data_IF_613724074214
#
_entry.id   IF_613724074214
#
_cell.length_a   1.000
_cell.length_b   1.000
_cell.length_c   1.000
_cell.angle_alpha   90.00
_cell.angle_beta   90.00
_cell.angle_gamma   90.00
#
_symmetry.space_group_name_H-M   'P 1'
#
loop_
_entity.id
_entity.type
_entity.pdbx_description
1 polymer ?
#
# COMPACT_ATOMS: atom_id res chain seq x y z
N UNK A 1 -36.52 -9.37 24.46
CA UNK A 1 -35.62 -10.08 23.17
C UNK A 1 -34.92 -9.22 22.02
N UNK A 2 -35.16 -7.96 22.33
CA UNK A 2 -34.50 -7.35 21.09
C UNK A 2 -33.18 -6.79 21.94
N UNK A 3 -33.34 -6.21 23.07
CA UNK A 3 -32.09 -6.07 24.47
C UNK A 3 -31.21 -6.69 24.22
N UNK A 4 -31.39 -8.59 24.41
CA UNK A 4 -30.39 -8.88 24.65
C UNK A 4 -29.80 -9.51 23.42
N UNK A 5 -30.29 -9.17 22.11
CA UNK A 5 -29.81 -9.45 20.56
C UNK A 5 -28.67 -8.34 20.52
N UNK A 6 -28.78 -7.49 21.36
CA UNK A 6 -27.73 -5.72 20.79
C UNK A 6 -26.75 -6.12 21.93
N UNK A 7 -27.05 -6.69 23.19
CA UNK A 7 -26.07 -7.13 24.62
C UNK A 7 -25.26 -8.16 23.63
N UNK A 8 -25.75 -9.26 23.07
CA UNK A 8 -25.05 -10.33 22.35
C UNK A 8 -24.08 -9.49 21.46
N UNK A 9 -24.58 -8.57 20.15
CA UNK A 9 -23.66 -8.32 18.76
C UNK A 9 -22.70 -7.30 20.03
N UNK A 10 -22.85 -6.58 20.68
CA UNK A 10 -21.43 -5.93 21.23
C UNK A 10 -20.57 -6.39 21.94
N UNK A 11 -21.27 -7.37 23.24
CA UNK A 11 -19.96 -8.26 23.51
C UNK A 11 -19.04 -8.92 22.12
N UNK A 12 -19.44 -9.39 21.23
CA UNK A 12 -18.76 -10.29 20.18
C UNK A 12 -17.69 -9.00 19.65
N UNK A 13 -18.23 -7.71 19.23
CA UNK A 13 -17.24 -6.83 18.73
C UNK A 13 -16.09 -6.48 19.92
N UNK A 14 -16.75 -6.23 20.98
CA UNK A 14 -15.45 -5.80 22.53
C UNK A 14 -14.65 -7.03 22.47
N UNK A 15 -15.43 -8.22 22.43
CA UNK A 15 -14.30 -9.74 22.18
C UNK A 15 -13.17 -9.13 20.88
N UNK A 16 -13.73 -8.92 19.72
CA UNK A 16 -12.99 -9.10 18.64
C UNK A 16 -11.68 -7.49 19.05
N UNK A 17 -12.39 -6.17 19.48
CA UNK A 17 -11.41 -5.64 19.77
C UNK A 17 -10.36 -6.09 20.90
N UNK A 18 -10.51 -6.83 21.62
CA UNK A 18 -10.10 -6.95 22.80
C UNK A 18 -8.56 -7.96 22.11
N UNK A 19 -9.19 -9.42 21.43
CA UNK A 19 -8.05 -10.21 20.93
C UNK A 19 -7.72 -8.96 19.59
N UNK A 20 -7.64 -8.36 19.06
CA UNK A 20 -6.86 -7.53 18.52
C UNK A 20 -5.75 -6.37 19.29
N UNK A 21 -6.63 -5.92 20.80
CA UNK A 21 -5.14 -5.30 21.17
C UNK A 21 -4.24 -6.38 21.43
N UNK A 22 -4.68 -7.40 22.13
CA UNK A 22 -3.35 -8.07 22.26
C UNK A 22 -2.59 -8.82 21.64
N UNK A 23 -3.45 -8.62 20.23
CA UNK A 23 -2.37 -10.13 19.52
C UNK A 23 -2.71 -9.49 17.62
N UNK A 24 -3.35 -8.22 17.78
CA UNK A 24 -2.90 -7.74 16.25
C UNK A 24 -1.46 -7.50 15.59
N UNK A 25 -1.28 -8.52 14.30
CA UNK A 25 0.43 -8.12 14.07
C UNK A 25 0.27 -6.69 13.38
N UNK A 26 1.36 -6.08 14.11
CA UNK A 26 2.12 -4.81 13.64
C UNK A 26 3.53 -5.09 12.61
N UNK A 27 3.62 -4.13 11.57
CA UNK A 27 5.00 -4.14 11.24
C UNK A 27 5.99 -3.60 11.98
N UNK A 28 7.24 -4.84 12.67
CA UNK A 28 7.78 -4.36 13.40
C UNK A 28 8.99 -3.40 12.29
N UNK A 29 8.68 -1.93 12.38
CA UNK A 29 10.17 -0.94 11.87
C UNK A 29 11.33 -0.89 12.85
N UNK A 30 12.41 -2.18 12.73
CA UNK A 30 13.62 -1.92 13.78
C UNK A 30 14.41 -0.60 13.67
N UNK A 31 14.55 -0.49 14.70
CA UNK A 31 15.24 0.22 15.33
C UNK A 31 16.65 0.94 14.53
N UNK A 32 17.19 -0.66 13.47
CA UNK A 32 18.38 -0.14 12.98
C UNK A 32 18.25 -0.78 11.85
N UNK A 33 19.27 -0.43 11.01
CA UNK A 33 19.51 -1.00 9.48
C UNK A 33 19.31 -2.39 9.65
N UNK A 34 18.82 -2.87 8.96
CA UNK A 34 18.68 -4.74 8.64
C UNK A 34 19.73 -4.76 7.60
N UNK A 35 20.45 -5.88 8.01
CA UNK A 35 21.61 -6.67 7.00
C UNK A 35 20.52 -6.46 5.72
N UNK A 36 21.20 -5.49 4.54
CA UNK A 36 20.49 -5.48 3.06
C UNK A 36 20.36 -7.22 2.56
N UNK A 37 18.85 -7.55 2.16
CA UNK A 37 18.67 -8.03 1.52
C UNK A 37 18.89 -8.15 0.29
N UNK A 38 20.06 -9.21 -0.08
CA UNK A 38 20.56 -9.07 -1.83
C UNK A 38 19.56 -8.93 -2.86
N UNK A 39 17.78 -8.96 -2.67
CA UNK A 39 16.61 -9.29 -3.53
C UNK A 39 16.74 -7.71 -3.86
N UNK A 40 16.13 -7.33 -4.61
CA UNK A 40 15.70 -5.84 -5.71
C UNK A 40 14.54 -5.13 -5.23
N UNK A 41 14.09 -4.42 -4.84
CA UNK A 41 12.87 -3.68 -5.02
C UNK A 41 12.58 -2.22 -5.62
N UNK A 42 11.54 -2.50 -6.58
CA UNK A 42 11.04 -1.76 -7.36
C UNK A 42 9.78 -0.89 -6.57
N UNK A 43 10.14 0.28 -6.38
CA UNK A 43 8.83 1.58 -6.20
C UNK A 43 8.13 1.78 -7.28
N UNK A 44 6.70 1.96 -7.01
CA UNK A 44 5.79 1.96 -7.70
C UNK A 44 4.37 3.23 -7.49
N UNK A 45 4.94 4.06 -8.35
CA UNK A 45 3.63 5.26 -7.91
C UNK A 45 2.86 5.75 -8.84
N UNK A 46 1.34 5.56 -8.88
CA UNK A 46 0.32 5.83 -9.91
C UNK A 46 0.54 7.51 -9.35
N UNK A 47 0.32 8.53 -10.19
CA UNK A 47 0.46 9.73 -9.71
C UNK A 47 -1.02 10.48 -10.68
N UNK A 48 -1.36 11.46 -9.95
CA UNK A 48 -2.59 12.13 -11.03
C UNK A 48 -2.87 13.46 -9.81
N UNK A 49 -2.51 14.73 -10.03
CA UNK A 49 -3.11 16.03 -9.72
C UNK A 49 -2.49 15.57 -8.05
N UNK A 50 -1.26 15.74 -8.06
CA UNK A 50 -0.42 15.72 -6.32
C UNK A 50 0.62 15.89 -6.42
N UNK A 51 0.60 17.50 -6.74
CA UNK A 51 1.88 18.41 -6.55
C UNK A 51 2.15 18.56 -4.86
N UNK A 52 0.59 18.58 -4.27
CA UNK A 52 1.02 18.82 -2.65
C UNK A 52 1.91 17.43 -2.03
N UNK A 53 1.70 16.57 -2.36
CA UNK A 53 2.31 15.05 -1.26
C UNK A 53 3.27 14.47 -2.23
N UNK A 54 3.41 14.27 -3.84
CA UNK A 54 4.75 13.44 -4.48
C UNK A 54 5.99 14.13 -3.71
N UNK A 55 6.30 15.49 -3.28
CA UNK A 55 7.55 15.72 -2.85
C UNK A 55 7.90 15.29 -1.87
N UNK A 56 7.00 15.14 -0.71
CA UNK A 56 7.08 14.70 0.39
C UNK A 56 7.21 13.07 0.64
N UNK A 57 6.64 12.16 -0.64
CA UNK A 57 7.25 10.96 -0.70
C UNK A 57 8.44 10.35 -1.25
N UNK A 58 8.50 11.22 -2.01
CA UNK A 58 10.01 11.52 -2.95
C UNK A 58 11.26 11.58 -2.18
N UNK A 59 11.28 12.95 -1.13
CA UNK A 59 12.08 13.10 0.00
C UNK A 59 12.22 11.72 0.41
N UNK A 60 10.90 11.06 1.41
CA UNK A 60 11.24 10.43 2.29
C UNK A 60 11.67 8.73 1.70
N UNK A 61 11.55 8.74 0.54
CA UNK A 61 12.28 7.16 -0.32
C UNK A 61 13.62 7.47 -0.91
N UNK A 62 14.00 9.05 -0.80
CA UNK A 62 15.74 9.07 -1.11
C UNK A 62 16.53 9.33 0.80
N UNK A 63 15.31 9.35 1.35
CA UNK A 63 15.68 9.33 2.88
C UNK A 63 15.93 8.06 3.16
N UNK A 64 15.49 6.76 2.46
CA UNK A 64 15.50 5.84 2.83
C UNK A 64 17.50 5.49 3.15
N UNK A 65 16.83 4.09 4.56
CA UNK A 65 18.74 3.64 5.19
C UNK A 65 18.77 2.81 4.15
N UNK A 66 18.05 2.19 3.18
CA UNK A 66 18.02 1.45 2.15
C UNK A 66 17.04 2.22 0.29
N UNK A 67 18.21 2.36 -0.13
CA UNK A 67 17.30 3.12 -1.51
C UNK A 67 16.64 1.98 -2.40
N UNK A 68 15.40 2.22 -2.81
CA UNK A 68 14.86 1.45 -3.52
C UNK A 68 16.00 1.40 -5.11
N UNK A 69 16.27 0.10 -6.13
CA UNK A 69 16.96 -0.15 -7.10
C UNK A 69 16.35 0.68 -7.90
N UNK A 70 14.89 0.57 -8.43
CA UNK A 70 13.76 0.98 -9.08
C UNK A 70 12.81 2.23 -8.46
N UNK A 71 12.85 3.48 -9.07
CA UNK A 71 11.50 4.73 -8.47
C UNK A 71 10.65 4.57 -9.61
N UNK A 72 9.93 4.12 -10.34
CA UNK A 72 8.57 3.94 -11.45
C UNK A 72 7.55 4.71 -11.17
N UNK A 73 7.13 6.54 -11.49
CA UNK A 73 6.41 6.70 -11.29
C UNK A 73 5.46 7.07 -12.65
N UNK A 74 4.06 7.13 -12.89
CA UNK A 74 2.92 6.21 -13.81
C UNK A 74 1.99 8.26 -13.51
N UNK A 75 2.07 8.96 -14.47
CA UNK A 75 1.33 10.00 -14.48
C UNK A 75 0.20 9.94 -15.42
N UNK A 76 -0.80 9.48 -14.48
CA UNK A 76 -2.23 9.40 -15.12
C UNK A 76 -2.77 10.53 -15.81
N UNK A 77 -2.19 11.34 -16.49
CA UNK A 77 -2.42 12.99 -16.85
C UNK A 77 -2.89 14.34 -16.13
N UNK A 78 -1.66 14.52 -15.04
CA UNK A 78 -1.99 15.39 -14.08
C UNK A 78 -1.67 17.01 -15.04
N UNK A 79 -2.47 17.85 -14.73
CA UNK A 79 -2.79 19.48 -15.22
C UNK A 79 -1.82 20.13 -14.24
N UNK A 80 -1.53 20.02 -12.48
CA UNK A 80 -1.23 20.62 -11.77
C UNK A 80 0.91 20.68 -12.23
N UNK A 81 1.36 21.19 -11.10
CA UNK A 81 3.29 21.02 -10.92
C UNK A 81 3.88 19.25 -11.00
N UNK A 82 2.88 18.03 -10.38
CA UNK A 82 3.37 17.53 -9.91
C UNK A 82 4.52 16.63 -11.18
N UNK A 83 4.04 16.89 -12.34
CA UNK A 83 4.84 16.23 -13.41
C UNK A 83 5.95 16.79 -13.26
N UNK A 84 6.08 18.38 -12.70
CA UNK A 84 7.68 19.33 -13.04
C UNK A 84 7.84 18.92 -11.57
N UNK A 85 7.75 18.55 -10.65
CA UNK A 85 8.16 18.48 -9.81
C UNK A 85 9.29 16.55 -9.88
N UNK A 86 8.41 15.59 -10.51
CA UNK A 86 8.96 14.66 -10.62
C UNK A 86 10.33 14.32 -11.91
N UNK A 87 9.98 15.21 -12.92
CA UNK A 87 11.28 15.83 -13.71
C UNK A 87 12.30 16.65 -12.82
N UNK A 88 12.41 17.31 -12.07
CA UNK A 88 13.16 17.75 -11.04
C UNK A 88 14.11 16.44 -10.38
N UNK A 89 13.22 15.21 -9.69
CA UNK A 89 14.02 13.77 -9.26
C UNK A 89 14.74 13.39 -10.32
N UNK A 90 14.31 13.34 -11.36
CA UNK A 90 14.75 12.75 -12.72
C UNK A 90 15.93 12.80 -12.84
N UNK A 91 15.82 14.34 -13.31
CA UNK A 91 17.29 15.18 -13.31
C UNK A 91 18.30 15.29 -12.47
N UNK A 92 18.43 14.91 -11.12
CA UNK A 92 19.13 14.46 -10.17
C UNK A 92 19.50 12.98 -9.98
N UNK A 93 18.66 12.29 -10.24
CA UNK A 93 18.72 11.11 -10.02
C UNK A 93 18.31 10.15 -11.23
N UNK A 94 19.00 10.18 -12.24
CA UNK A 94 18.70 9.65 -13.25
C UNK A 94 18.45 7.71 -13.69
N UNK A 95 19.45 7.32 -12.55
CA UNK A 95 19.98 6.05 -13.17
C UNK A 95 19.15 5.16 -11.66
N UNK A 96 17.99 5.99 -10.50
CA UNK A 96 16.88 5.78 -9.87
C UNK A 96 15.54 5.44 -10.24
N UNK A 97 14.91 6.82 -10.88
CA UNK A 97 13.34 7.20 -11.01
C UNK A 97 13.44 7.56 -12.23
N UNK A 98 12.32 7.20 -12.81
CA UNK A 98 11.67 7.27 -14.34
C UNK A 98 10.07 7.55 -13.93
N UNK A 99 9.71 8.25 -15.31
CA UNK A 99 8.16 8.36 -15.51
C UNK A 99 7.79 7.83 -16.60
N UNK A 100 6.85 7.40 -16.27
CA UNK A 100 5.85 6.84 -17.40
C UNK A 100 4.67 7.65 -17.55
N UNK A 101 4.59 8.48 -18.84
CA UNK A 101 3.66 9.05 -19.17
C UNK A 101 2.13 8.11 -19.80
N UNK A 102 0.89 8.57 -19.01
CA UNK A 102 -0.39 7.73 -19.39
C UNK A 102 -0.85 8.47 -20.46
N UNK A 103 -1.28 6.76 -21.21
CA UNK A 103 -1.99 7.35 -22.49
C UNK A 103 -3.78 7.39 -22.00
N UNK A 104 -4.36 7.17 -23.13
CA UNK A 104 -5.93 6.35 -22.89
C UNK A 104 -6.11 5.47 -22.02
N UNK A 105 -7.32 5.88 -21.35
CA UNK A 105 -7.69 4.53 -20.51
C UNK A 105 -8.36 3.73 -21.36
N UNK A 106 -8.22 2.60 -21.53
CA UNK A 106 -8.87 1.42 -22.15
C UNK A 106 -10.58 1.30 -21.83
N UNK A 107 -11.63 0.90 -22.36
CA UNK A 107 -13.40 0.68 -21.67
C UNK A 107 -13.19 -0.30 -21.08
N UNK A 108 -13.63 0.02 -20.02
CA UNK A 108 -13.60 -1.25 -18.47
C UNK A 108 -12.41 -1.22 -17.57
N UNK A 109 -11.69 -0.41 -17.84
CA UNK A 109 -10.54 0.25 -16.52
C UNK A 109 -11.10 1.04 -16.23
N UNK A 110 -10.28 1.31 -14.42
CA UNK A 110 -10.28 2.20 -13.84
C UNK A 110 -9.08 2.57 -13.81
N UNK A 111 -8.69 4.21 -13.40
CA UNK A 111 -7.31 5.03 -14.08
C UNK A 111 -6.19 4.44 -13.25
N UNK A 112 -6.61 3.80 -11.38
CA UNK A 112 -5.36 3.68 -10.44
C UNK A 112 -5.28 2.26 -10.62
N UNK A 113 -6.16 0.78 -11.32
CA UNK A 113 -5.73 -0.27 -11.52
C UNK A 113 -4.82 -0.49 -12.81
N UNK A 114 -5.36 0.85 -14.11
CA UNK A 114 -4.22 0.77 -15.39
C UNK A 114 -3.39 1.10 -15.16
N UNK A 115 -3.12 2.06 -14.34
CA UNK A 115 -1.62 3.02 -13.87
C UNK A 115 -0.62 1.73 -13.28
N UNK A 116 -1.36 1.14 -12.05
CA UNK A 116 -0.65 0.15 -11.13
C UNK A 116 -0.42 -1.16 -12.16
N UNK A 117 -1.26 -1.67 -12.85
CA UNK A 117 -0.95 -2.62 -14.16
C UNK A 117 0.40 -1.84 -14.93
N UNK A 118 0.45 -1.09 -15.67
CA UNK A 118 1.30 -0.53 -16.28
C UNK A 118 2.67 -0.76 -15.54
N UNK A 119 2.98 0.11 -14.28
CA UNK A 119 3.91 0.42 -13.79
C UNK A 119 4.26 -1.00 -12.96
N UNK A 120 3.63 -2.56 -12.83
CA UNK A 120 3.92 -3.62 -12.72
C UNK A 120 4.44 -4.47 -13.34
N UNK A 121 4.06 -3.82 -14.71
CA UNK A 121 4.96 -4.99 -15.72
C UNK A 121 6.10 -4.16 -16.50
N UNK A 122 6.15 -2.79 -16.24
CA UNK A 122 7.30 -2.35 -16.61
C UNK A 122 8.68 -2.19 -15.71
N UNK A 123 8.25 -2.73 -14.30
CA UNK A 123 9.08 -2.99 -13.24
C UNK A 123 10.48 -4.08 -13.25
N UNK A 124 11.33 -3.97 -12.91
CA UNK A 124 12.35 -4.85 -13.13
C UNK A 124 13.33 -5.44 -11.91
N UNK A 125 12.51 -5.72 -10.84
CA UNK A 125 12.88 -6.01 -9.72
C UNK A 125 12.49 -7.57 -8.87
N UNK A 126 12.71 -8.00 -7.65
CA UNK A 126 12.84 -9.00 -7.51
C UNK A 126 10.93 -8.95 -6.31
N UNK A 127 11.10 -7.69 -6.20
CA UNK A 127 9.50 -7.45 -5.24
C UNK A 127 9.32 -6.42 -6.05
N UNK A 128 7.99 -5.78 -5.92
CA UNK A 128 7.01 -4.60 -6.36
C UNK A 128 6.34 -4.27 -5.40
N UNK A 129 7.03 -2.70 -4.74
CA UNK A 129 6.55 -1.49 -3.56
C UNK A 129 5.29 -0.77 -4.54
N UNK A 130 3.99 -0.94 -4.73
CA UNK A 130 3.32 0.23 -4.94
C UNK A 130 2.66 0.99 -3.89
N UNK A 131 3.35 2.37 -3.50
CA UNK A 131 2.63 3.52 -2.66
C UNK A 131 1.62 4.41 -3.14
N UNK A 132 0.69 5.14 -2.86
CA UNK A 132 0.17 6.27 -3.40
C UNK A 132 0.62 7.37 -3.24
N UNK A 133 0.75 8.58 -3.76
CA UNK A 133 1.66 9.86 -3.64
C UNK A 133 1.63 10.41 -2.09
N UNK A 134 0.52 9.94 -1.23
CA UNK A 134 -0.24 10.66 0.01
C UNK A 134 0.73 10.20 0.57
N UNK A 135 1.57 9.21 0.62
CA UNK A 135 2.02 8.30 1.87
C UNK A 135 2.94 8.60 2.21
N UNK A 136 3.54 8.87 3.49
CA UNK A 136 4.82 9.41 4.30
C UNK A 136 5.64 7.49 4.94
N UNK A 137 6.76 8.10 4.51
CA UNK A 137 7.87 6.70 4.67
C UNK A 137 8.45 7.30 6.02
N UNK A 138 8.71 6.12 7.23
CA UNK A 138 9.88 5.89 7.74
C UNK A 138 10.95 5.60 7.36
N UNK A 139 12.42 6.28 7.47
CA UNK A 139 13.56 6.51 6.92
C UNK A 139 14.11 4.43 6.84
N UNK A 140 13.13 3.80 7.46
CA UNK A 140 13.47 2.20 7.33
C UNK A 140 12.21 0.96 7.23
N UNK A 141 11.00 2.01 6.27
CA UNK A 141 9.92 1.44 5.51
C UNK A 141 10.38 0.49 4.82
N UNK A 142 11.38 0.85 3.71
CA UNK A 142 11.35 -0.31 2.35
C UNK A 142 12.49 -1.37 2.56
N UNK A 143 13.10 -1.00 3.89
CA UNK A 143 14.28 -1.82 4.12
C UNK A 143 12.95 -3.31 5.26
N UNK A 144 12.20 -2.83 5.58
CA UNK A 144 11.36 -3.69 6.50
C UNK A 144 10.20 -4.69 5.56
N UNK A 145 10.15 -3.92 4.72
CA UNK A 145 9.07 -4.60 4.09
C UNK A 145 9.80 -5.55 3.13
N UNK A 146 10.84 -5.36 2.64
CA UNK A 146 11.51 -5.87 1.82
C UNK A 146 12.20 -7.37 2.79
N UNK A 147 12.75 -7.17 3.73
CA UNK A 147 12.80 -7.83 4.86
C UNK A 147 11.84 -8.99 4.98
N UNK A 148 10.58 -8.67 5.15
CA UNK A 148 9.27 -9.69 5.86
C UNK A 148 9.20 -10.20 4.40
N UNK A 149 8.83 -9.85 3.54
CA UNK A 149 8.76 -9.98 2.08
C UNK A 149 9.44 -11.54 1.47
N UNK A 150 10.96 -11.14 2.23
CA UNK A 150 11.84 -12.51 1.78
C UNK A 150 12.15 -13.14 3.32
N UNK A 151 11.55 -13.17 3.97
CA UNK A 151 11.42 -13.79 5.39
C UNK A 151 10.11 -15.01 5.13
N UNK A 152 9.12 -14.27 5.03
CA UNK A 152 8.28 -15.18 4.98
C UNK A 152 7.89 -16.00 3.72
N UNK A 153 8.35 -14.98 2.53
CA UNK A 153 7.92 -15.59 1.05
C UNK A 153 6.80 -15.55 0.73
N UNK A 154 6.13 -14.24 1.35
CA UNK A 154 5.05 -13.90 0.63
C UNK A 154 4.63 -13.06 -0.17
N UNK A 155 3.01 -13.83 -1.07
CA UNK A 155 2.62 -13.13 -2.27
C UNK A 155 2.62 -11.68 -2.15
N UNK A 156 2.14 -11.07 -1.53
CA UNK A 156 1.47 -10.20 -1.03
C UNK A 156 1.58 -9.71 0.74
N UNK A 157 2.34 -8.19 0.44
CA UNK A 157 1.99 -7.31 2.21
C UNK A 157 1.73 -6.80 1.81
N UNK A 158 0.55 -6.27 2.21
CA UNK A 158 -0.26 -4.68 2.66
C UNK A 158 -0.13 -4.07 4.33
N UNK A 159 0.00 -3.46 4.10
CA UNK A 159 -0.33 -2.87 5.73
C UNK A 159 -0.84 -1.28 5.76
N UNK A 160 -2.04 -0.83 6.79
CA UNK A 160 -2.74 0.28 7.02
C UNK A 160 -1.77 0.84 7.49
N UNK A 161 -1.43 2.49 6.84
CA UNK A 161 -0.73 3.35 7.25
C UNK A 161 -1.54 3.80 8.65
N UNK A 162 -0.12 4.48 9.78
CA UNK A 162 -0.67 5.45 10.55
C UNK A 162 -1.47 6.84 9.90
N UNK A 163 -2.33 6.79 10.41
CA UNK A 163 -3.65 8.32 9.79
C UNK A 163 -3.09 9.30 10.57
N UNK A 164 -2.59 10.43 9.24
CA UNK A 164 -1.96 11.64 10.12
C UNK A 164 -3.14 12.52 10.16
N UNK A 165 -3.85 12.71 11.28
CA UNK A 165 -4.98 14.01 11.46
C UNK A 165 -3.94 15.46 12.29
N UNK A 166 -4.31 16.12 11.25
CA UNK A 166 -4.09 17.66 11.68
C UNK A 166 -5.21 18.56 12.60
N UNK A 167 -6.63 18.31 12.11
CA UNK A 167 -7.50 19.29 12.96
C UNK A 167 -8.65 18.34 13.82
N UNK A 168 -9.22 19.34 15.03
CA UNK A 168 -10.25 18.16 15.62
C UNK A 168 -10.86 17.49 15.03
N UNK A 169 -11.62 17.73 13.42
CA UNK A 169 -12.70 17.24 13.17
C UNK A 169 -11.96 16.08 12.63
N UNK A 170 -11.07 16.13 11.77
CA UNK A 170 -10.12 14.75 11.34
C UNK A 170 -10.36 13.51 12.67
N UNK A 171 -9.79 14.08 13.79
CA UNK A 171 -9.22 13.24 15.06
C UNK A 171 -10.83 12.61 15.58
N UNK A 172 -12.15 13.02 15.19
CA UNK A 172 -13.23 12.86 15.87
C UNK A 172 -13.55 11.52 14.75
N UNK A 173 -13.58 12.14 13.46
CA UNK A 173 -14.41 11.29 12.08
C UNK A 173 -13.29 10.11 11.53
N UNK A 174 -11.90 10.34 11.22
CA UNK A 174 -11.20 9.47 10.72
C UNK A 174 -10.68 8.62 11.30
N UNK A 175 -10.74 8.29 12.41
CA UNK A 175 -10.78 6.62 13.09
C UNK A 175 -11.74 6.31 12.74
N UNK A 176 -13.11 7.04 12.75
CA UNK A 176 -14.21 5.82 12.60
C UNK A 176 -13.90 4.62 11.81
N UNK A 177 -13.59 4.74 10.81
CA UNK A 177 -12.82 3.50 9.98
C UNK A 177 -12.49 2.67 10.05
N UNK A 178 -10.89 2.92 10.71
CA UNK A 178 -10.20 2.07 11.80
C UNK A 178 -10.85 1.36 12.46
N UNK A 179 -11.79 1.76 13.41
CA UNK A 179 -12.54 1.41 14.58
C UNK A 179 -13.97 0.20 13.61
N UNK A 180 -14.39 0.49 12.99
CA UNK A 180 -15.39 -0.53 11.87
C UNK A 180 -14.46 -1.43 11.72
N UNK A 181 -13.31 -1.27 10.91
CA UNK A 181 -12.13 -2.20 10.82
C UNK A 181 -11.61 -3.19 12.16
N UNK A 182 -10.94 -2.76 13.11
CA UNK A 182 -10.85 -3.40 14.24
C UNK A 182 -11.84 -3.53 15.24
N UNK A 183 -13.29 -3.43 14.56
CA UNK A 183 -14.40 -4.53 16.06
C UNK A 183 -14.89 -5.39 15.15
N UNK A 184 -14.99 -5.34 13.63
CA UNK A 184 -15.36 -6.58 12.72
C UNK A 184 -14.44 -7.06 12.46
N UNK A 185 -13.33 -6.75 12.33
CA UNK A 185 -12.05 -7.70 11.29
C UNK A 185 -10.88 -8.49 13.06
N UNK A 186 -11.01 -9.79 12.91
CA UNK A 186 -10.22 -10.67 13.80
C UNK A 186 -9.17 -10.51 13.43
N UNK A 187 -8.29 -9.54 13.43
CA UNK A 187 -6.86 -9.59 12.81
C UNK A 187 -5.79 -10.76 12.78
N UNK A 188 -5.91 -11.49 14.30
CA UNK A 188 -5.04 -12.35 13.74
C UNK A 188 -5.19 -13.82 12.98
N UNK A 189 -6.12 -13.77 12.87
CA UNK A 189 -7.04 -14.53 11.88
C UNK A 189 -6.89 -14.30 10.52
N UNK A 190 -6.48 -13.18 10.18
CA UNK A 190 -6.27 -13.23 8.74
C UNK A 190 -4.97 -13.92 8.10
N UNK A 191 -3.81 -14.01 9.45
CA UNK A 191 -2.87 -15.16 9.12
C UNK A 191 -2.91 -16.39 9.07
N UNK A 192 -3.97 -17.24 9.71
CA UNK A 192 -4.09 -18.50 10.16
C UNK A 192 -5.20 -18.87 8.90
N UNK A 193 -6.21 -18.10 8.32
CA UNK A 193 -7.55 -18.49 7.68
C UNK A 193 -7.47 -17.81 6.46
N UNK A 194 -7.93 -18.31 5.38
CA UNK A 194 -7.86 -17.86 4.09
C UNK A 194 -9.54 -17.77 3.79
N UNK A 195 -10.33 -16.73 4.33
CA UNK A 195 -11.74 -16.88 4.42
C UNK A 195 -11.97 -15.39 3.49
N UNK A 196 -12.30 -15.32 2.52
CA UNK A 196 -12.59 -14.07 1.78
C UNK A 196 -13.25 -12.76 2.39
N UNK A 197 -14.15 -13.61 3.61
CA UNK A 197 -14.71 -12.64 4.34
C UNK A 197 -13.60 -11.62 4.99
N UNK A 198 -12.43 -12.61 5.67
CA UNK A 198 -11.31 -11.98 6.26
C UNK A 198 -10.45 -10.89 5.62
N UNK A 199 -10.43 -10.98 4.31
CA UNK A 199 -9.72 -10.22 3.26
C UNK A 199 -10.16 -8.50 3.55
N UNK A 200 -8.66 -8.02 4.14
CA UNK A 200 -8.54 -6.89 3.92
C UNK A 200 -7.16 -6.63 3.47
N UNK A 201 -7.17 -5.41 2.94
CA UNK A 201 -5.66 -4.66 2.46
C UNK A 201 -5.89 -3.26 2.19
N UNK A 202 -5.28 -2.30 2.03
CA UNK A 202 -4.69 -1.03 1.81
C UNK A 202 -4.00 -0.45 0.72
N UNK A 203 -4.99 -0.10 -0.40
CA UNK A 203 -4.00 0.07 -1.30
C UNK A 203 -2.78 1.34 -1.72
N UNK A 204 -2.68 2.10 -0.38
CA UNK A 204 -1.88 2.93 0.02
C UNK A 204 -0.43 2.23 0.06
N UNK A 205 -0.30 0.90 0.44
CA UNK A 205 0.78 0.57 0.66
C UNK A 205 0.68 -1.03 0.27
N UNK A 206 1.03 -1.52 -1.22
CA UNK A 206 1.17 -2.94 -1.30
C UNK A 206 2.47 -3.83 -1.76
N UNK A 207 3.09 -4.79 -1.48
CA UNK A 207 4.15 -5.21 -1.61
C UNK A 207 4.18 -6.58 -2.22
N UNK A 208 4.07 -6.73 -3.67
CA UNK A 208 4.50 -8.31 -4.20
C UNK A 208 5.82 -8.70 -4.62
N UNK A 209 5.77 -10.37 -4.56
CA UNK A 209 6.68 -10.79 -5.29
C UNK A 209 6.46 -10.72 -6.37
N UNK A 210 7.33 -10.08 -7.77
CA UNK A 210 7.17 -9.94 -9.05
C UNK A 210 6.74 -10.91 -9.83
N UNK A 211 7.49 -12.17 -9.64
CA UNK A 211 7.31 -13.45 -10.03
C UNK A 211 6.04 -14.09 -10.16
N UNK A 212 4.94 -13.86 -9.23
CA UNK A 212 3.35 -14.66 -8.65
C UNK A 212 2.98 -12.99 -9.73
N UNK A 213 3.33 -11.72 -9.26
CA UNK A 213 2.63 -10.58 -9.88
C UNK A 213 2.36 -10.76 -11.38
N UNK A 214 3.18 -11.12 -11.85
CA UNK A 214 3.64 -11.16 -13.29
C UNK A 214 2.14 -12.23 -13.85
N UNK A 215 2.54 -13.26 -12.99
CA UNK A 215 1.95 -14.39 -13.69
C UNK A 215 0.27 -14.60 -13.39
N UNK A 216 0.00 -13.67 -12.14
CA UNK A 216 -1.52 -13.40 -12.01
C UNK A 216 -1.98 -11.91 -12.53
N UNK A 217 -1.46 -11.56 -12.93
CA UNK A 217 -1.54 -9.79 -13.41
C UNK A 217 -3.28 -9.55 -12.57
N UNK A 218 -3.01 -9.09 -10.90
CA UNK A 218 -3.56 -8.75 -10.48
C UNK A 218 -4.37 -7.95 -10.80
N UNK A 219 -3.94 -6.41 -11.38
CA UNK A 219 -4.81 -5.52 -11.75
C UNK A 219 -5.63 -5.45 -12.48
N UNK A 220 -5.10 -6.62 -13.63
CA UNK A 220 -6.22 -7.07 -15.05
C UNK A 220 -7.45 -7.98 -14.24
N UNK A 221 -7.48 -8.46 -13.24
CA UNK A 221 -8.50 -9.31 -12.33
C UNK A 221 -9.21 -8.03 -11.81
N UNK A 222 -9.01 -6.90 -11.34
CA UNK A 222 -9.29 -6.21 -11.05
C UNK A 222 -10.33 -5.07 -11.19
N UNK A 223 -10.02 -4.95 -12.54
CA UNK A 223 -9.82 -3.74 -13.55
C UNK A 223 -10.83 -2.72 -13.18
N UNK A 224 -12.35 -3.55 -12.69
CA UNK A 224 -13.42 -2.40 -12.93
C UNK A 224 -13.87 -2.12 -11.26
N UNK A 225 -13.07 -3.17 -10.49
CA UNK A 225 -13.22 -2.88 -8.84
C UNK A 225 -12.46 -1.45 -8.56
N UNK A 226 -13.57 -0.64 -7.44
CA UNK A 226 -13.22 0.37 -6.91
C UNK A 226 -12.33 0.08 -6.08
N UNK A 227 -12.41 -0.96 -5.43
CA UNK A 227 -12.06 -1.29 -3.80
C UNK A 227 -10.79 -2.36 -4.48
N UNK A 228 -10.12 -2.29 -5.42
CA UNK A 228 -9.07 -2.82 -5.99
C UNK A 228 -8.22 -4.05 -5.17
N UNK A 229 -8.29 -3.14 -3.88
CA UNK A 229 -7.18 -3.16 -3.08
C UNK A 229 -7.28 -5.05 -2.69
N UNK A 230 -8.90 -4.60 -1.45
CA UNK A 230 -9.51 -5.75 -0.91
C UNK A 230 -10.19 -7.21 -1.88
N UNK A 231 -10.16 -6.75 -3.14
CA UNK A 231 -10.54 -7.29 -4.26
C UNK A 231 -9.09 -8.50 -4.49
N UNK A 232 -7.95 -7.92 -4.56
CA UNK A 232 -6.81 -8.57 -4.87
C UNK A 232 -6.50 -9.34 -3.52
N UNK A 233 -6.95 -9.13 -2.73
CA UNK A 233 -6.49 -9.84 -1.00
C UNK A 233 -7.37 -10.81 -0.94
N UNK A 234 -8.39 -11.02 -2.02
CA UNK A 234 -9.25 -12.12 -2.41
C UNK A 234 -9.12 -13.31 -3.26
N UNK A 235 -8.12 -12.79 -3.61
CA UNK A 235 -7.96 -13.69 -5.06
C UNK A 235 -6.98 -14.93 -5.11
#
# INVERSE_FOLDING_TARGET
MIGLVVIVIQMLFFTIVLINYFFAPVLSLPKQALKASNKSVAVLIPVRNEEEHIKDLLDDLFAQSRLPEEIIIYNDGSVDNTKLIVESYIENYPHIIRMIEGGELPKGWLGKAHACYHLGNAANADYLLFLDADVRLHACAVASILDQMVKYKWTLLSAFPKQIMKTWGEKIVVPIMNIVLLSLLPLPLIRIKRFSSLSAANGQMMCFDRSVYIANQFHVLVKQEKAEDIAIART
#
